data_IF_534881913984
#
_entry.id   IF_534881913984
#
_cell.length_a   1.000
_cell.length_b   1.000
_cell.length_c   1.000
_cell.angle_alpha   90.00
_cell.angle_beta   90.00
_cell.angle_gamma   90.00
#
_symmetry.space_group_name_H-M   'P 1'
#
loop_
_entity.id
_entity.type
_entity.pdbx_description
1 polymer ?
#
# COMPACT_ATOMS: atom_id res chain seq x y z
N UNK A 1 55.23 -3.64 -39.28
CA UNK A 1 54.37 -3.74 -37.40
C UNK A 1 53.28 -3.00 -37.40
N UNK A 2 52.36 -3.09 -37.64
CA UNK A 2 51.40 -1.93 -37.28
C UNK A 2 50.81 -2.02 -36.18
N UNK A 3 50.47 -1.24 -35.05
CA UNK A 3 49.80 -1.83 -34.22
C UNK A 3 48.45 -0.91 -34.10
N UNK A 4 46.96 -1.88 -34.33
CA UNK A 4 46.09 -1.12 -34.12
C UNK A 4 45.65 -0.93 -32.82
N UNK A 5 44.90 0.22 -32.78
CA UNK A 5 44.31 0.81 -31.47
C UNK A 5 42.97 0.36 -31.64
N UNK A 6 42.40 -0.25 -30.94
CA UNK A 6 40.87 -0.26 -30.60
C UNK A 6 40.44 0.94 -29.79
N UNK A 7 39.85 2.65 -30.78
CA UNK A 7 38.89 3.07 -29.05
C UNK A 7 37.57 2.18 -29.44
N UNK A 8 37.34 2.16 -28.54
CA UNK A 8 35.75 1.98 -27.68
C UNK A 8 35.35 3.21 -27.57
N UNK A 9 34.24 3.37 -28.37
CA UNK A 9 33.56 4.49 -28.70
C UNK A 9 32.39 4.23 -27.83
N UNK A 10 32.13 5.42 -26.23
CA UNK A 10 31.09 4.51 -25.56
C UNK A 10 30.17 5.88 -26.36
N UNK A 11 29.14 5.66 -26.58
CA UNK A 11 27.69 6.26 -26.94
C UNK A 11 26.77 6.48 -25.98
N UNK A 12 27.15 7.45 -24.81
CA UNK A 12 26.47 7.78 -24.05
C UNK A 12 24.99 8.46 -24.60
N UNK A 13 24.26 7.92 -25.05
CA UNK A 13 22.78 8.19 -25.75
C UNK A 13 22.11 9.32 -24.45
N UNK A 14 22.09 10.08 -24.67
CA UNK A 14 21.24 11.58 -24.18
C UNK A 14 20.04 11.28 -24.27
N UNK A 15 18.95 10.79 -23.20
CA UNK A 15 18.00 10.71 -23.22
C UNK A 15 17.17 11.91 -23.32
N UNK A 16 16.74 12.24 -24.67
CA UNK A 16 16.05 13.47 -24.40
C UNK A 16 15.15 13.91 -23.92
N UNK A 17 14.73 14.96 -22.84
CA UNK A 17 13.51 15.16 -22.56
C UNK A 17 12.08 14.83 -22.83
N UNK A 18 11.97 14.59 -24.48
CA UNK A 18 10.88 14.46 -25.29
C UNK A 18 10.61 12.89 -25.04
N UNK A 19 11.31 12.40 -24.18
CA UNK A 19 10.64 10.60 -23.58
C UNK A 19 10.29 10.53 -22.32
N UNK A 20 10.18 11.40 -21.70
CA UNK A 20 8.90 11.50 -20.60
C UNK A 20 7.68 11.79 -21.20
N UNK A 21 7.21 10.50 -20.62
CA UNK A 21 5.65 10.62 -21.64
C UNK A 21 4.73 11.70 -20.47
N UNK A 22 4.03 12.58 -21.13
CA UNK A 22 3.05 13.90 -20.88
C UNK A 22 2.62 13.28 -19.56
N UNK A 23 2.33 14.34 -18.61
CA UNK A 23 1.55 14.18 -17.51
C UNK A 23 0.03 13.89 -18.07
N UNK A 24 -0.68 12.66 -17.32
CA UNK A 24 -2.04 12.10 -18.13
C UNK A 24 -3.24 13.79 -18.43
N UNK A 25 -3.64 13.04 -19.57
CA UNK A 25 -4.38 14.10 -20.28
C UNK A 25 -4.97 14.66 -19.68
N UNK A 26 -5.81 16.06 -19.64
CA UNK A 26 -6.75 16.73 -18.80
C UNK A 26 -8.20 15.72 -19.25
N UNK A 27 -8.22 14.73 -18.53
CA UNK A 27 -9.49 14.16 -19.45
C UNK A 27 -9.85 12.42 -18.60
N UNK A 28 -8.71 12.12 -18.11
CA UNK A 28 -8.89 10.48 -17.13
C UNK A 28 -8.46 11.11 -15.71
N UNK A 29 -9.10 11.29 -14.74
CA UNK A 29 -9.21 11.31 -13.79
C UNK A 29 -8.83 10.23 -13.06
N UNK A 30 -7.55 9.78 -12.49
CA UNK A 30 -7.56 9.19 -11.72
C UNK A 30 -7.22 9.33 -10.19
N UNK A 31 -7.61 8.60 -9.38
CA UNK A 31 -7.69 8.53 -7.51
C UNK A 31 -6.23 8.80 -7.45
N UNK A 32 -5.98 9.64 -6.90
CA UNK A 32 -4.65 10.16 -6.17
C UNK A 32 -3.44 8.60 -5.52
N UNK A 33 -4.39 8.07 -5.02
CA UNK A 33 -3.40 6.62 -4.82
C UNK A 33 -2.87 5.85 -6.02
N UNK A 34 -3.65 6.34 -7.13
CA UNK A 34 -3.62 4.80 -8.12
C UNK A 34 -2.55 5.74 -8.73
N UNK A 35 -2.44 7.20 -8.76
CA UNK A 35 -1.79 8.03 -9.69
C UNK A 35 -0.37 7.90 -8.79
N UNK A 36 -0.09 7.80 -7.83
CA UNK A 36 0.87 7.18 -6.71
C UNK A 36 1.72 6.00 -6.67
N UNK A 37 0.95 5.20 -7.00
CA UNK A 37 1.29 3.27 -7.46
C UNK A 37 1.58 3.78 -8.53
N UNK A 38 1.54 4.14 -9.57
CA UNK A 38 1.90 4.26 -10.92
C UNK A 38 3.27 4.57 -11.15
N UNK A 39 3.40 5.94 -10.46
CA UNK A 39 4.58 6.67 -10.38
C UNK A 39 5.88 5.81 -9.94
N UNK A 40 5.14 4.64 -8.49
CA UNK A 40 5.87 3.72 -8.23
C UNK A 40 6.48 2.65 -8.78
N UNK A 41 6.07 2.33 -9.51
CA UNK A 41 5.78 1.11 -10.23
C UNK A 41 6.67 1.19 -11.71
N UNK A 42 6.68 2.42 -12.05
CA UNK A 42 8.02 2.94 -13.02
C UNK A 42 9.20 2.54 -12.83
N UNK A 43 9.87 2.54 -11.80
CA UNK A 43 10.83 2.27 -11.00
C UNK A 43 11.31 1.12 -10.71
N UNK A 44 10.19 0.30 -11.00
CA UNK A 44 10.73 -1.45 -10.02
C UNK A 44 10.23 -2.58 -11.16
N UNK A 45 11.42 -2.87 -11.27
CA UNK A 45 11.27 -4.42 -12.49
C UNK A 45 10.84 -5.60 -11.60
N UNK A 46 9.74 -5.51 -10.86
CA UNK A 46 8.83 -6.92 -10.01
C UNK A 46 7.56 -6.41 -9.35
N UNK A 47 7.39 -6.62 -8.00
CA UNK A 47 6.50 -6.77 -7.21
C UNK A 47 6.61 -5.34 -6.52
N UNK A 48 5.50 -4.50 -6.59
CA UNK A 48 5.50 -3.39 -5.77
C UNK A 48 4.82 -3.30 -4.69
N UNK A 49 4.96 -2.59 -3.71
CA UNK A 49 4.48 -2.46 -2.50
C UNK A 49 4.44 -0.97 -1.68
N UNK A 50 3.36 -0.58 -1.26
CA UNK A 50 3.07 0.99 -0.97
C UNK A 50 1.83 1.00 0.28
N UNK A 51 2.56 2.19 1.15
CA UNK A 51 1.08 2.31 1.81
C UNK A 51 0.64 4.14 1.18
N UNK A 52 -0.35 4.04 0.65
CA UNK A 52 -0.98 5.42 0.27
C UNK A 52 -1.16 5.88 1.63
N UNK A 53 -1.91 5.31 2.58
CA UNK A 53 -2.70 6.35 3.61
C UNK A 53 -1.36 6.38 4.52
N UNK A 54 -0.60 6.05 4.60
CA UNK A 54 0.44 5.91 5.46
C UNK A 54 1.54 7.36 5.21
N UNK A 55 1.81 7.43 3.35
CA UNK A 55 1.87 8.65 2.88
C UNK A 55 1.79 9.96 3.41
N UNK A 56 0.20 9.67 3.16
CA UNK A 56 -0.68 10.91 2.88
C UNK A 56 -0.63 11.52 4.72
N UNK A 57 -0.74 10.54 5.24
CA UNK A 57 -0.44 11.49 6.72
C UNK A 57 0.42 12.05 7.20
N UNK A 58 1.74 11.55 7.19
CA UNK A 58 3.27 12.33 7.15
C UNK A 58 2.92 13.18 6.06
N UNK A 59 2.66 13.58 5.09
CA UNK A 59 2.20 14.98 4.36
C UNK A 59 1.03 16.14 5.04
N UNK A 60 0.43 15.29 5.84
CA UNK A 60 -0.69 15.73 6.59
C UNK A 60 0.06 16.94 7.53
N UNK A 61 1.07 16.36 7.89
CA UNK A 61 2.12 16.85 9.25
C UNK A 61 2.74 17.79 8.58
N UNK A 62 3.23 17.37 7.39
CA UNK A 62 4.02 18.46 6.66
C UNK A 62 2.94 20.16 6.16
N UNK A 63 1.89 19.83 5.62
CA UNK A 63 1.36 20.74 5.51
C UNK A 63 1.47 22.13 5.86
N UNK A 64 0.55 22.25 7.38
CA UNK A 64 0.02 23.31 8.30
C UNK A 64 1.42 24.16 8.16
N UNK A 65 2.76 23.24 7.76
CA UNK A 65 4.36 24.37 8.19
C UNK A 65 4.37 25.02 6.39
N UNK A 66 3.89 24.11 5.55
CA UNK A 66 3.83 25.03 3.83
C UNK A 66 3.28 26.07 3.71
N UNK A 67 3.70 26.83 2.60
CA UNK A 67 3.43 28.46 2.49
C UNK A 67 3.19 28.14 0.84
N UNK A 68 2.68 29.56 0.29
CA UNK A 68 2.89 29.67 -0.80
C UNK A 68 2.77 28.31 -1.78
N UNK A 69 3.18 28.84 -3.24
CA UNK A 69 3.45 27.85 -4.10
C UNK A 69 3.25 26.12 -3.60
N UNK A 70 4.22 25.93 -2.55
CA UNK A 70 4.57 24.73 -2.01
C UNK A 70 3.47 24.10 -1.51
N UNK A 71 2.71 25.43 -0.65
CA UNK A 71 1.28 24.52 0.10
C UNK A 71 0.67 24.15 -1.18
N UNK A 72 -0.11 24.76 -2.56
CA UNK A 72 -0.86 24.16 -2.80
C UNK A 72 -0.35 23.12 -3.79
N UNK A 73 0.70 22.56 -3.99
CA UNK A 73 1.39 21.93 -4.76
C UNK A 73 1.38 20.30 -3.80
N UNK A 74 1.32 21.08 -2.61
CA UNK A 74 1.25 19.65 -1.92
C UNK A 74 -0.42 19.28 -1.29
N UNK A 75 -1.20 20.24 -1.25
CA UNK A 75 -2.75 20.09 -0.87
C UNK A 75 -3.52 19.45 -2.08
N UNK A 76 -2.61 19.61 -3.68
CA UNK A 76 -3.36 19.10 -4.99
C UNK A 76 -3.05 17.89 -4.80
N UNK A 77 -2.17 16.82 -4.28
CA UNK A 77 -1.38 15.41 -3.50
C UNK A 77 -2.16 15.13 -2.70
N UNK A 78 -2.86 15.94 -1.72
CA UNK A 78 -3.34 14.70 -0.61
C UNK A 78 -5.02 14.86 -1.15
N UNK A 79 -5.63 13.62 -0.90
CA UNK A 79 -7.16 13.39 -1.19
C UNK A 79 -8.15 14.10 0.30
N UNK A 80 -9.06 14.54 -0.58
CA UNK A 80 -9.88 15.16 0.52
C UNK A 80 -9.18 17.06 0.81
N UNK A 81 -9.39 17.03 2.03
CA UNK A 81 -9.23 18.69 2.85
C UNK A 81 -8.10 19.09 2.78
N UNK A 82 -7.15 17.70 3.19
CA UNK A 82 -5.60 17.84 3.44
C UNK A 82 -5.56 17.90 5.00
N UNK A 83 -6.34 18.32 5.83
CA UNK A 83 -6.56 18.06 7.37
C UNK A 83 -6.10 16.66 8.23
N UNK A 84 -5.13 17.11 9.03
CA UNK A 84 -5.09 16.19 9.34
C UNK A 84 -5.66 15.18 10.43
N UNK A 85 -5.83 14.21 10.42
CA UNK A 85 -7.39 13.12 10.98
C UNK A 85 -6.97 11.96 11.84
N UNK A 86 -7.61 12.23 13.28
CA UNK A 86 -6.95 11.52 14.13
C UNK A 86 -7.97 10.04 14.83
N UNK A 87 -9.47 10.27 13.80
CA UNK A 87 -10.10 9.04 14.53
C UNK A 87 -9.91 8.48 12.87
N UNK A 88 -9.31 7.50 12.74
CA UNK A 88 -9.41 6.70 11.85
C UNK A 88 -10.17 5.48 12.57
N UNK A 89 -11.48 5.12 11.61
CA UNK A 89 -11.96 3.81 12.10
C UNK A 89 -11.71 2.78 12.54
N UNK A 90 -10.90 2.15 11.61
CA UNK A 90 -9.94 0.63 11.67
C UNK A 90 -8.41 1.03 12.82
N UNK A 91 -8.20 2.02 13.34
CA UNK A 91 -7.67 2.25 14.40
C UNK A 91 -8.07 2.04 15.89
N UNK A 92 -9.52 2.38 15.74
CA UNK A 92 -10.24 2.43 16.93
C UNK A 92 -11.12 1.44 16.72
N UNK A 93 -12.45 1.36 17.61
CA UNK A 93 -13.33 -0.05 17.57
C UNK A 93 -13.24 -1.41 18.21
N UNK A 94 -14.00 -2.35 17.88
CA UNK A 94 -13.49 -3.67 17.99
C UNK A 94 -12.60 -4.38 16.99
N UNK A 95 -11.98 -3.86 15.62
CA UNK A 95 -11.13 -4.12 15.16
C UNK A 95 -9.74 -4.08 15.59
N UNK A 96 -9.83 -2.65 16.58
CA UNK A 96 -8.22 -2.44 17.13
C UNK A 96 -7.96 -3.49 18.25
N UNK A 97 -8.95 -3.99 18.98
CA UNK A 97 -9.15 -4.98 20.23
C UNK A 97 -8.69 -6.17 20.21
N UNK A 98 -8.80 -6.93 18.64
CA UNK A 98 -8.03 -8.16 18.68
C UNK A 98 -7.08 -8.24 17.71
N UNK A 99 -6.90 -7.04 16.78
CA UNK A 99 -6.05 -7.05 15.38
C UNK A 99 -5.18 -5.62 15.89
N UNK A 100 -3.93 -5.32 14.99
CA UNK A 100 -3.10 -4.95 15.44
C UNK A 100 -2.71 -3.75 14.04
N UNK A 101 -2.81 -2.65 13.92
CA UNK A 101 -2.38 -1.92 12.85
C UNK A 101 -1.03 -0.81 13.86
N UNK A 102 -0.67 -0.79 13.33
CA UNK A 102 0.97 0.12 13.52
C UNK A 102 1.11 1.34 12.55
N UNK A 103 1.01 2.16 12.66
CA UNK A 103 1.44 3.14 11.29
C UNK A 103 2.44 4.39 12.50
N UNK A 104 3.22 4.34 12.14
CA UNK A 104 4.68 5.02 12.35
C UNK A 104 5.22 5.97 11.62
N UNK A 105 4.27 6.95 11.29
CA UNK A 105 4.86 8.26 10.66
C UNK A 105 5.37 9.45 11.42
N UNK A 106 6.01 10.02 11.17
CA UNK A 106 6.74 11.27 11.54
C UNK A 106 7.82 11.95 10.52
N UNK A 107 7.87 13.06 10.79
CA UNK A 107 9.00 14.01 10.15
C UNK A 107 10.10 14.20 11.64
N UNK A 108 10.72 13.82 10.77
CA UNK A 108 12.16 14.21 11.27
C UNK A 108 13.46 15.47 10.65
N UNK A 109 13.07 16.05 11.80
CA UNK A 109 14.08 17.51 11.11
C UNK A 109 15.79 17.62 11.69
N UNK A 110 16.33 18.19 11.33
CA UNK A 110 17.76 18.46 11.85
C UNK A 110 17.70 18.98 13.19
N UNK A 111 18.65 19.05 14.39
CA UNK A 111 18.59 19.82 15.10
C UNK A 111 18.77 21.20 15.11
N UNK A 112 19.25 21.77 13.52
CA UNK A 112 19.71 22.84 13.38
C UNK A 112 18.07 23.87 12.81
N UNK A 113 17.20 22.90 12.79
CA UNK A 113 15.93 23.70 12.56
C UNK A 113 15.60 23.93 13.65
N UNK A 114 15.38 25.54 13.70
CA UNK A 114 14.31 25.95 14.43
C UNK A 114 12.71 26.21 14.44
N UNK A 115 12.08 25.16 14.68
CA UNK A 115 10.91 24.97 14.77
C UNK A 115 9.58 26.21 15.18
N UNK A 116 9.20 26.67 14.97
CA UNK A 116 7.96 27.33 15.30
C UNK A 116 7.22 26.45 16.29
N UNK A 117 6.57 27.11 17.40
CA UNK A 117 5.66 26.82 18.39
C UNK A 117 4.55 26.67 17.51
N UNK A 118 3.83 27.61 17.29
CA UNK A 118 2.42 27.57 16.19
C UNK A 118 2.53 25.88 15.47
N UNK A 119 3.53 26.11 14.80
CA UNK A 119 3.59 24.92 14.04
C UNK A 119 3.65 23.64 14.82
N UNK A 120 4.52 23.29 16.02
CA UNK A 120 4.06 22.23 16.70
C UNK A 120 2.92 21.98 17.83
N UNK A 121 2.42 23.22 17.75
CA UNK A 121 1.00 23.03 18.40
C UNK A 121 0.36 22.46 17.30
N UNK A 122 0.11 22.99 16.04
CA UNK A 122 -1.38 22.54 15.06
C UNK A 122 -1.40 21.15 14.61
N UNK A 123 0.78 20.57 14.52
CA UNK A 123 0.48 19.00 14.34
C UNK A 123 0.54 18.11 15.49
N UNK A 124 0.82 18.59 16.79
CA UNK A 124 0.83 17.69 17.91
C UNK A 124 1.82 16.89 18.14
N UNK A 125 2.83 16.65 19.31
CA UNK A 125 4.10 16.30 19.89
C UNK A 125 4.58 15.11 19.00
N UNK A 126 3.56 14.27 18.34
CA UNK A 126 3.89 12.76 17.91
C UNK A 126 4.52 12.99 16.25
N UNK A 127 4.18 14.29 15.34
CA UNK A 127 4.34 14.25 14.37
C UNK A 127 5.44 15.15 13.65
N UNK A 128 6.39 15.71 14.64
CA UNK A 128 7.90 15.70 14.34
C UNK A 128 9.14 15.80 15.81
N UNK A 129 9.99 15.51 15.49
CA UNK A 129 11.15 15.12 16.18
C UNK A 129 12.73 15.76 15.47
N UNK A 130 13.31 15.81 16.12
CA UNK A 130 14.73 16.70 16.00
C UNK A 130 15.68 14.94 16.32
N UNK A 131 16.72 14.99 14.86
CA UNK A 131 17.67 14.02 15.24
C UNK A 131 18.86 14.57 14.57
N UNK A 132 20.22 14.66 14.75
CA UNK A 132 21.43 15.29 14.49
C UNK A 132 21.97 14.81 13.29
N UNK A 133 21.16 14.91 11.93
CA UNK A 133 21.44 14.71 10.63
C UNK A 133 22.72 15.36 10.15
N UNK A 134 22.80 16.76 10.49
CA UNK A 134 24.08 17.49 9.98
C UNK A 134 25.49 17.12 11.04
N UNK A 135 25.21 17.04 12.36
CA UNK A 135 26.18 16.79 13.51
C UNK A 135 26.42 14.89 13.12
N UNK A 136 25.67 14.08 13.31
CA UNK A 136 26.08 12.81 13.30
C UNK A 136 25.03 12.25 12.89
N UNK A 137 25.12 12.18 11.51
CA UNK A 137 23.89 11.02 10.24
C UNK A 137 23.92 9.43 11.15
N UNK A 138 24.98 8.96 11.34
CA UNK A 138 24.89 7.68 11.95
C UNK A 138 24.01 7.85 13.20
N UNK A 139 24.05 8.78 14.26
CA UNK A 139 23.51 8.80 15.58
C UNK A 139 22.15 8.93 14.73
N UNK A 140 22.05 9.99 14.01
CA UNK A 140 20.81 10.17 13.80
C UNK A 140 19.85 9.25 12.84
N UNK A 141 20.03 8.42 12.19
CA UNK A 141 20.11 7.08 11.45
C UNK A 141 19.51 6.39 12.44
N UNK A 142 20.21 5.63 13.49
CA UNK A 142 19.84 4.73 14.91
C UNK A 142 18.79 5.40 15.26
N UNK A 143 18.86 6.56 15.61
CA UNK A 143 17.52 7.05 16.59
C UNK A 143 16.23 6.65 15.41
N UNK A 144 16.29 7.07 14.54
CA UNK A 144 15.19 7.11 13.41
C UNK A 144 15.15 5.38 13.29
N UNK A 145 15.50 4.85 13.03
CA UNK A 145 15.26 3.23 12.99
C UNK A 145 14.62 2.63 14.02
N UNK A 146 15.34 2.75 15.19
CA UNK A 146 15.10 2.38 16.42
C UNK A 146 13.52 3.03 16.96
N UNK A 147 13.24 4.27 16.28
CA UNK A 147 11.72 4.56 16.50
C UNK A 147 10.87 3.83 15.32
N UNK A 148 11.18 3.64 14.62
CA UNK A 148 10.65 2.87 13.41
C UNK A 148 10.35 0.91 13.73
N UNK A 149 11.18 0.67 14.66
CA UNK A 149 11.13 -0.62 15.00
C UNK A 149 10.11 -0.68 16.40
N UNK A 150 10.73 0.50 17.17
CA UNK A 150 9.34 0.60 17.99
C UNK A 150 7.44 0.63 17.83
N UNK A 151 7.57 1.15 16.53
CA UNK A 151 6.64 1.99 16.46
C UNK A 151 5.58 0.75 15.75
N UNK A 152 6.31 -0.33 15.22
CA UNK A 152 5.96 -1.24 14.49
C UNK A 152 6.02 -2.75 14.89
N UNK A 153 6.53 -2.67 16.31
CA UNK A 153 6.21 -3.65 17.53
C UNK A 153 7.65 -5.04 16.58
N UNK A 154 8.80 -3.86 16.58
CA UNK A 154 9.96 -4.71 15.71
C UNK A 154 9.60 -5.37 14.20
N UNK A 155 8.78 -5.22 13.29
CA UNK A 155 8.15 -5.38 12.29
C UNK A 155 8.80 -5.02 11.34
N UNK A 156 9.07 -3.45 11.66
CA UNK A 156 10.10 -2.34 10.25
C UNK A 156 11.54 -2.12 10.99
N UNK A 157 12.42 -2.93 10.34
CA UNK A 157 13.85 -2.03 11.29
C UNK A 157 14.59 -1.74 9.72
N UNK A 158 15.90 -1.01 10.04
CA UNK A 158 16.56 -0.47 9.31
C UNK A 158 15.23 0.37 7.76
N UNK A 159 14.98 1.16 8.47
CA UNK A 159 14.33 1.78 7.46
C UNK A 159 15.25 2.83 6.62
N UNK A 160 16.34 3.08 7.15
CA UNK A 160 17.08 4.32 6.80
C UNK A 160 18.52 3.70 6.79
N UNK A 161 19.04 4.32 5.61
CA UNK A 161 20.70 3.72 5.70
C UNK A 161 20.92 4.93 5.21
N UNK A 162 22.20 5.29 6.41
CA UNK A 162 23.35 6.12 6.43
C UNK A 162 24.06 6.52 4.93
N UNK A 163 24.36 5.30 4.34
CA UNK A 163 25.22 5.52 3.22
C UNK A 163 24.13 6.42 1.61
N UNK A 164 22.97 6.47 2.05
CA UNK A 164 21.81 6.89 0.97
C UNK A 164 21.33 8.08 1.26
N UNK A 165 21.90 9.10 2.32
CA UNK A 165 21.56 10.42 2.77
C UNK A 165 22.79 11.54 2.52
N UNK A 166 22.39 12.25 2.48
CA UNK A 166 23.25 13.70 2.50
C UNK A 166 23.76 14.04 3.87
N UNK A 167 24.75 14.72 3.96
CA UNK A 167 24.90 15.50 4.98
C UNK A 167 24.74 16.73 5.00
N UNK A 168 23.48 17.41 4.32
CA UNK A 168 22.97 18.54 3.80
C UNK A 168 21.57 18.22 4.30
N UNK A 169 21.03 16.88 4.94
CA UNK A 169 19.78 16.65 5.31
C UNK A 169 19.33 17.06 6.33
N UNK A 170 17.91 18.25 5.81
CA UNK A 170 17.61 18.61 7.52
C UNK A 170 16.40 18.27 7.75
N UNK A 171 15.67 18.08 6.45
CA UNK A 171 13.76 17.06 6.60
C UNK A 171 13.88 15.97 6.16
N UNK A 172 13.41 14.86 7.26
CA UNK A 172 13.10 13.61 6.66
C UNK A 172 11.47 13.10 6.52
N UNK A 173 11.16 12.27 5.80
CA UNK A 173 9.70 11.94 6.46
C UNK A 173 10.07 10.60 6.40
N UNK A 174 9.50 10.22 7.29
CA UNK A 174 9.44 8.33 7.98
C UNK A 174 8.17 8.08 7.94
N UNK A 175 7.72 6.81 7.43
CA UNK A 175 6.80 6.14 7.26
C UNK A 175 6.62 5.22 7.16
N UNK A 176 6.55 4.05 8.14
CA UNK A 176 6.18 2.94 8.06
C UNK A 176 4.87 2.57 8.68
N UNK A 177 4.23 1.34 8.07
CA UNK A 177 2.91 0.77 8.29
C UNK A 177 3.27 -0.77 8.35
N UNK A 178 2.57 -1.50 8.99
CA UNK A 178 2.32 -2.70 9.50
C UNK A 178 0.85 -3.02 10.03
N UNK A 179 0.23 -4.02 9.49
CA UNK A 179 -1.14 -4.64 10.06
C UNK A 179 -0.96 -5.87 10.07
N UNK A 180 -1.45 -6.31 11.08
CA UNK A 180 -1.76 -7.85 12.14
C UNK A 180 -3.19 -7.77 12.09
N UNK A 181 -3.55 -9.21 11.14
CA UNK A 181 -5.53 -8.96 11.15
C UNK A 181 -5.77 -10.28 10.76
N UNK A 182 -6.79 -10.97 11.47
CA UNK A 182 -7.50 -12.55 10.87
C UNK A 182 -8.54 -12.20 10.20
N UNK A 183 -8.26 -12.86 9.16
CA UNK A 183 -9.83 -13.13 8.34
C UNK A 183 -11.21 -13.38 9.24
N UNK A 184 -12.22 -13.24 8.77
CA UNK A 184 -13.51 -13.64 9.20
C UNK A 184 -13.78 -14.92 8.68
N UNK A 185 -13.50 -15.23 8.13
CA UNK A 185 -13.35 -16.83 7.54
C UNK A 185 -11.58 -17.43 7.42
N UNK A 186 -11.37 -18.24 7.85
CA UNK A 186 -9.72 -18.35 7.69
C UNK A 186 -9.73 -19.58 6.45
N UNK A 187 -8.92 -20.22 5.90
CA UNK A 187 -8.52 -21.24 5.69
C UNK A 187 -7.77 -22.08 6.40
N UNK A 188 -7.99 -23.21 6.11
CA UNK A 188 -7.63 -24.49 6.30
C UNK A 188 -6.34 -25.07 6.00
N UNK A 189 -5.51 -25.27 6.76
CA UNK A 189 -3.87 -25.59 6.58
C UNK A 189 -3.90 -26.91 5.61
N UNK A 190 -4.51 -27.76 6.03
CA UNK A 190 -4.66 -29.25 5.26
C UNK A 190 -5.30 -28.84 3.67
N UNK A 191 -5.65 -27.92 3.04
CA UNK A 191 -6.84 -27.36 2.11
C UNK A 191 -5.15 -26.53 0.99
N UNK A 192 -4.39 -26.13 1.74
CA UNK A 192 -2.94 -25.54 1.01
C UNK A 192 -2.33 -26.78 0.57
N UNK A 193 -1.92 -26.29 -0.82
CA UNK A 193 -1.39 -27.36 -1.74
C UNK A 193 -0.44 -26.42 -2.60
N UNK A 194 0.84 -27.14 -2.88
CA UNK A 194 1.43 -26.42 -4.21
C UNK A 194 1.07 -26.69 -5.48
N UNK A 195 0.78 -25.19 -6.08
CA UNK A 195 0.07 -25.24 -7.27
C UNK A 195 1.22 -24.06 -8.44
N UNK A 196 1.08 -24.35 -9.65
CA UNK A 196 2.03 -23.42 -10.06
C UNK A 196 1.10 -22.25 -10.42
N UNK A 197 2.04 -21.32 -10.44
CA UNK A 197 1.81 -19.85 -10.38
C UNK A 197 3.03 -19.69 -11.64
N UNK A 198 2.12 -18.44 -12.57
CA UNK A 198 3.12 -18.51 -14.04
C UNK A 198 3.33 -17.05 -14.13
N UNK A 199 4.19 -16.63 -13.85
CA UNK A 199 4.88 -14.88 -13.61
C UNK A 199 4.98 -14.54 -15.00
N UNK A 200 4.70 -12.97 -15.15
CA UNK A 200 4.62 -12.10 -16.33
C UNK A 200 5.79 -12.74 -17.54
N UNK A 201 6.37 -13.07 -16.60
CA UNK A 201 7.83 -13.40 -17.73
C UNK A 201 7.70 -14.53 -18.40
N UNK A 202 6.76 -15.41 -17.79
CA UNK A 202 6.29 -16.86 -18.36
C UNK A 202 6.81 -18.02 -17.77
N UNK A 203 8.10 -17.41 -16.74
CA UNK A 203 8.53 -18.91 -16.02
C UNK A 203 7.68 -19.33 -14.56
N UNK A 204 7.33 -20.60 -14.62
CA UNK A 204 6.04 -21.45 -13.53
C UNK A 204 6.84 -21.75 -12.32
N UNK A 205 6.57 -21.32 -11.41
CA UNK A 205 6.84 -21.84 -10.12
C UNK A 205 5.78 -22.39 -9.45
N UNK A 206 6.44 -23.03 -8.12
CA UNK A 206 5.30 -23.58 -7.27
C UNK A 206 5.02 -23.10 -6.26
N UNK A 207 4.06 -22.71 -5.96
CA UNK A 207 3.96 -21.68 -4.97
C UNK A 207 3.00 -22.64 -3.76
N UNK A 208 2.78 -22.23 -2.36
CA UNK A 208 1.57 -22.60 -1.76
C UNK A 208 0.03 -22.11 -1.85
N UNK A 209 -0.68 -22.32 -2.85
CA UNK A 209 -1.82 -22.47 -2.47
C UNK A 209 -3.30 -22.59 -1.83
N UNK A 210 -3.45 -21.42 -0.74
CA UNK A 210 -4.62 -21.74 0.00
C UNK A 210 -5.62 -21.86 -0.89
N UNK A 211 -6.80 -22.62 -0.39
CA UNK A 211 -8.04 -22.78 -0.91
C UNK A 211 -9.46 -22.54 -0.08
N UNK A 212 -10.42 -21.81 -0.17
CA UNK A 212 -11.45 -21.83 0.74
C UNK A 212 -12.71 -21.90 -0.23
N UNK A 213 -13.78 -21.96 0.58
CA UNK A 213 -15.02 -22.01 -0.34
C UNK A 213 -15.79 -20.13 0.93
N UNK A 214 -15.67 -19.23 -0.07
CA UNK A 214 -15.67 -18.18 0.65
C UNK A 214 -17.58 -17.89 0.14
N UNK A 215 -18.59 -17.35 1.45
CA UNK A 215 -19.91 -16.54 1.30
C UNK A 215 -19.88 -15.29 1.11
N UNK A 216 -20.57 -15.43 0.23
CA UNK A 216 -21.20 -13.58 -0.61
C UNK A 216 -22.24 -13.20 0.78
N UNK A 217 -22.92 -14.27 1.66
CA UNK A 217 -24.29 -14.10 2.33
C UNK A 217 -24.40 -14.69 3.24
N UNK A 218 -24.66 -13.93 4.80
CA UNK A 218 -25.15 -14.40 5.65
C UNK A 218 -25.32 -13.45 6.59
N UNK A 219 -26.25 -13.37 7.93
CA UNK A 219 -26.05 -12.72 8.82
C UNK A 219 -26.24 -13.63 10.28
N UNK A 220 -26.19 -14.78 9.89
CA UNK A 220 -26.08 -15.38 10.97
C UNK A 220 -24.36 -16.75 10.59
N UNK A 221 -24.69 -18.23 10.76
CA UNK A 221 -23.41 -19.09 10.50
C UNK A 221 -24.41 -19.57 8.67
N UNK A 222 -23.28 -19.96 7.75
CA UNK A 222 -21.98 -19.48 7.66
C UNK A 222 -22.45 -17.88 7.61
N UNK A 223 -21.12 -17.21 7.95
CA UNK A 223 -21.30 -15.54 7.64
C UNK A 223 -20.45 -15.35 6.55
N UNK A 224 -20.52 -14.13 6.50
CA UNK A 224 -20.17 -13.81 4.78
C UNK A 224 -18.70 -13.06 5.22
N UNK A 225 -17.82 -13.83 4.40
CA UNK A 225 -16.87 -14.20 4.38
C UNK A 225 -15.72 -13.24 3.05
N UNK A 226 -16.40 -12.63 2.59
CA UNK A 226 -16.02 -11.87 1.42
C UNK A 226 -16.73 -11.49 0.00
N UNK A 227 -16.60 -11.22 -0.76
CA UNK A 227 -17.05 -10.13 -2.26
C UNK A 227 -16.12 -11.05 -3.21
N UNK A 228 -17.27 -11.05 -4.55
CA UNK A 228 -16.75 -11.90 -5.54
C UNK A 228 -17.07 -11.05 -6.29
N UNK A 229 -16.17 -10.24 -7.58
CA UNK A 229 -16.05 -9.14 -8.69
C UNK A 229 -15.72 -10.08 -10.22
N UNK A 230 -16.63 -9.95 -11.03
CA UNK A 230 -16.18 -10.31 -12.51
C UNK A 230 -17.04 -9.30 -13.34
N UNK A 231 -15.67 -8.28 -14.20
CA UNK A 231 -16.40 -7.49 -15.36
C UNK A 231 -15.60 -6.97 -16.52
N UNK A 232 -15.86 -7.98 -17.58
CA UNK A 232 -14.69 -6.99 -18.77
C UNK A 232 -13.67 -8.23 -18.82
N UNK A 233 -14.17 -9.07 -17.86
CA UNK A 233 -12.95 -9.79 -17.84
C UNK A 233 -11.81 -9.63 -17.18
N UNK A 234 -11.59 -8.31 -15.84
CA UNK A 234 -11.43 -8.36 -14.63
C UNK A 234 -11.97 -9.26 -13.20
N UNK A 235 -11.10 -10.01 -12.71
CA UNK A 235 -11.93 -10.77 -11.71
C UNK A 235 -11.46 -10.57 -10.66
N UNK A 236 -12.24 -10.27 -9.71
CA UNK A 236 -11.84 -9.73 -8.51
C UNK A 236 -12.51 -10.96 -6.88
N UNK A 237 -11.85 -10.89 -5.73
CA UNK A 237 -12.24 -11.64 -4.50
C UNK A 237 -11.70 -10.87 -3.73
N UNK A 238 -12.67 -10.79 -2.62
CA UNK A 238 -11.93 -10.17 -1.22
C UNK A 238 -12.50 -10.85 0.04
N UNK A 239 -11.89 -11.08 0.68
CA UNK A 239 -11.85 -11.41 2.39
C UNK A 239 -11.99 -10.36 3.79
N UNK A 240 -12.99 -10.62 4.27
CA UNK A 240 -13.06 -9.38 5.39
C UNK A 240 -12.45 -10.20 6.68
N UNK A 241 -11.93 -8.98 7.54
CA UNK A 241 -11.29 -9.16 8.54
C UNK A 241 -12.48 -9.43 9.44
N UNK A 242 -11.98 -9.85 10.81
CA UNK A 242 -12.86 -9.84 12.00
C UNK A 242 -12.83 -8.53 12.51
N UNK A 243 -13.81 -7.87 13.33
CA UNK A 243 -14.22 -6.69 13.33
C UNK A 243 -15.14 -5.80 13.17
N UNK A 244 -16.53 -6.68 12.50
CA UNK A 244 -17.07 -6.24 11.93
C UNK A 244 -17.21 -4.60 10.78
N UNK A 245 -18.08 -4.28 10.72
CA UNK A 245 -18.02 -3.24 9.73
C UNK A 245 -17.11 -2.08 9.95
N UNK A 246 -16.66 -1.47 10.92
CA UNK A 246 -15.45 -0.88 10.63
C UNK A 246 -14.01 -1.95 10.11
N UNK A 247 -13.93 -3.18 10.09
CA UNK A 247 -12.99 -3.30 9.50
C UNK A 247 -12.66 -3.36 8.08
N UNK A 248 -11.11 -2.92 7.87
CA UNK A 248 -10.47 -2.95 6.46
C UNK A 248 -11.07 -4.28 5.53
N UNK A 249 -11.05 -4.31 4.55
CA UNK A 249 -10.82 -5.77 3.54
C UNK A 249 -10.09 -5.69 2.55
N UNK A 250 -9.18 -7.28 2.71
CA UNK A 250 -8.44 -7.40 1.93
C UNK A 250 -8.99 -7.95 0.63
N UNK A 251 -8.55 -7.28 -0.98
CA UNK A 251 -8.49 -7.14 -1.91
C UNK A 251 -7.61 -8.31 -2.52
N UNK A 252 -8.27 -8.90 -3.79
CA UNK A 252 -6.96 -9.20 -5.06
C UNK A 252 -7.86 -9.09 -6.22
N UNK A 253 -7.29 -8.77 -7.59
CA UNK A 253 -7.62 -8.34 -8.27
C UNK A 253 -7.21 -9.33 -9.56
N UNK A 254 -7.57 -9.76 -10.49
CA UNK A 254 -6.50 -10.26 -11.67
C UNK A 254 -7.16 -9.58 -13.06
N UNK A 255 -6.23 -9.40 -13.70
CA UNK A 255 -6.45 -8.02 -14.88
C UNK A 255 -7.15 -9.17 -16.25
N UNK A 256 -7.49 -8.82 -16.85
CA UNK A 256 -8.09 -9.70 -18.05
C UNK A 256 -6.84 -10.88 -18.54
N UNK A 257 -7.30 -11.91 -18.97
CA UNK A 257 -6.42 -12.44 -19.35
C UNK A 257 -5.32 -12.31 -20.20
N UNK A 258 -4.05 -12.58 -20.74
CA UNK A 258 -2.89 -11.76 -22.05
C UNK A 258 -2.76 -10.38 -21.54
N UNK A 259 -3.34 -9.47 -20.68
CA UNK A 259 -3.02 -8.32 -20.26
C UNK A 259 -1.90 -8.30 -19.15
N UNK A 260 -0.80 -7.00 -19.19
CA UNK A 260 0.26 -7.34 -18.34
C UNK A 260 -0.12 -6.35 -17.19
N UNK A 261 0.67 -6.82 -16.00
CA UNK A 261 0.10 -6.16 -14.80
C UNK A 261 0.09 -4.36 -14.97
N UNK A 262 1.32 -3.96 -15.54
CA UNK A 262 1.55 -2.69 -15.50
C UNK A 262 0.84 -2.20 -16.64
N UNK A 263 0.44 -2.63 -17.78
CA UNK A 263 -1.05 -2.04 -18.70
C UNK A 263 -2.06 -1.94 -18.04
N UNK A 264 -2.35 -3.13 -17.01
CA UNK A 264 -3.58 -2.99 -16.79
C UNK A 264 -3.86 -1.80 -15.23
N UNK A 265 -2.77 -1.65 -14.58
CA UNK A 265 -2.61 -0.16 -13.90
C UNK A 265 -2.81 0.86 -14.69
N UNK A 266 -1.98 1.28 -15.59
CA UNK A 266 -2.24 2.26 -16.22
C UNK A 266 -3.06 2.64 -16.72
N UNK A 267 -4.02 1.37 -17.20
CA UNK A 267 -5.27 1.92 -18.49
C UNK A 267 -6.76 1.80 -17.29
N UNK A 268 -6.21 1.54 -15.93
CA UNK A 268 -7.23 1.66 -14.97
C UNK A 268 -7.96 3.21 -14.93
N UNK A 269 -9.16 3.16 -14.87
CA UNK A 269 -9.98 4.69 -15.20
C UNK A 269 -10.28 4.74 -13.58
N UNK A 270 -10.90 5.84 -13.05
CA UNK A 270 -11.78 6.28 -11.81
C UNK A 270 -12.65 5.46 -11.67
N UNK A 271 -13.36 5.18 -13.00
CA UNK A 271 -14.93 4.37 -12.52
C UNK A 271 -14.59 3.12 -12.50
N UNK A 272 -13.79 2.58 -13.32
CA UNK A 272 -13.49 1.32 -12.97
C UNK A 272 -12.71 0.73 -11.60
N UNK A 273 -11.72 1.88 -10.71
CA UNK A 273 -11.07 1.80 -9.41
C UNK A 273 -12.54 1.37 -8.59
N UNK A 274 -13.30 2.68 -8.52
CA UNK A 274 -14.07 2.69 -7.89
C UNK A 274 -15.37 2.05 -7.65
N UNK A 275 -15.69 1.08 -8.83
CA UNK A 275 -16.34 -0.07 -9.35
C UNK A 275 -15.52 -0.83 -8.12
N UNK A 276 -14.63 -1.42 -8.17
CA UNK A 276 -13.93 -2.50 -7.76
C UNK A 276 -14.22 -2.57 -6.52
N UNK A 277 -13.50 -1.17 -5.68
CA UNK A 277 -13.45 -0.83 -4.20
C UNK A 277 -15.41 -1.28 -3.96
N UNK A 278 -16.24 -0.33 -4.34
CA UNK A 278 -17.62 -0.40 -4.18
C UNK A 278 -18.03 -2.11 -3.82
N UNK A 279 -17.44 -2.92 -5.00
CA UNK A 279 -18.00 -4.35 -5.06
C UNK A 279 -17.43 -5.38 -4.35
N UNK A 280 -16.32 -4.82 -3.80
CA UNK A 280 -14.99 -5.89 -3.21
C UNK A 280 -15.22 -5.75 -1.63
N UNK A 281 -15.69 -4.30 -0.88
CA UNK A 281 -15.95 -4.08 -0.14
C UNK A 281 -17.54 -3.96 0.63
N UNK A 282 -18.21 -4.60 0.03
CA UNK A 282 -19.60 -4.06 0.26
C UNK A 282 -19.77 -5.31 1.24
N UNK A 283 -19.87 -4.93 2.85
CA UNK A 283 -20.40 -5.76 3.90
C UNK A 283 -21.90 -5.58 3.80
N UNK A 284 -23.06 -6.60 4.19
CA UNK A 284 -24.36 -6.47 4.16
C UNK A 284 -24.61 -6.18 2.67
N UNK A 285 -24.75 -6.17 1.42
CA UNK A 285 -25.03 -6.07 0.43
C UNK A 285 -26.40 -6.69 0.52
N UNK A 286 -27.09 -7.40 0.99
CA UNK A 286 -28.19 -7.66 1.33
C UNK A 286 -29.22 -6.59 1.84
N UNK A 287 -28.48 -5.84 2.06
CA UNK A 287 -29.78 -4.41 2.93
C UNK A 287 -29.97 -3.15 1.59
N UNK A 288 -28.79 -3.52 0.48
CA UNK A 288 -28.67 -2.18 -0.27
C UNK A 288 -29.61 -3.17 -1.77
N UNK A 289 -29.51 -4.13 -2.08
CA UNK A 289 -30.31 -4.73 -2.90
C UNK A 289 -31.85 -4.84 -2.70
N UNK A 290 -32.37 -4.37 -1.87
CA UNK A 290 -33.84 -4.64 -1.40
C UNK A 290 -34.58 -3.25 -2.02
N UNK A 291 -33.89 -2.18 -2.10
CA UNK A 291 -34.45 -1.00 -2.84
C UNK A 291 -35.11 -1.53 -4.16
N UNK A 292 -36.78 -1.15 -3.62
CA UNK A 292 -37.33 -1.70 -5.26
C UNK A 292 -37.21 -0.83 -6.67
N UNK A 293 -36.79 -1.86 -7.65
CA UNK A 293 -36.29 -1.21 -8.73
C UNK A 293 -35.17 -1.61 -9.14
N UNK A 294 -34.33 -1.82 -8.01
CA UNK A 294 -32.46 -2.68 -8.76
C UNK A 294 -32.99 -4.07 -9.51
N UNK A 295 -32.18 -4.20 -10.46
CA UNK A 295 -31.71 -5.76 -11.20
C UNK A 295 -30.76 -6.32 -10.02
N UNK A 296 -31.01 -7.32 -9.48
CA UNK A 296 -29.83 -7.84 -8.75
C UNK A 296 -29.16 -8.26 -9.67
N UNK A 297 -27.32 -7.61 -9.40
CA UNK A 297 -26.61 -8.72 -10.02
C UNK A 297 -27.00 -10.03 -9.62
N UNK A 298 -26.59 -11.17 -10.57
CA UNK A 298 -26.71 -12.52 -10.07
C UNK A 298 -25.30 -12.38 -9.14
N UNK A 299 -25.70 -12.39 -7.81
CA UNK A 299 -25.03 -12.46 -6.79
C UNK A 299 -24.84 -14.22 -6.22
N UNK A 300 -23.60 -14.44 -6.79
CA UNK A 300 -23.57 -16.08 -6.25
C UNK A 300 -23.58 -16.35 -4.74
N UNK A 301 -24.07 -16.57 -3.97
CA UNK A 301 -24.35 -17.05 -2.59
C UNK A 301 -22.82 -17.10 -1.98
N UNK A 302 -21.49 -17.64 -2.39
CA UNK A 302 -20.36 -18.11 -2.58
C UNK A 302 -19.32 -18.30 -3.81
N UNK A 303 -18.47 -18.32 -3.69
CA UNK A 303 -16.98 -18.61 -4.82
C UNK A 303 -16.31 -19.49 -4.40
N UNK A 304 -15.45 -20.16 -4.92
CA UNK A 304 -14.05 -21.11 -4.58
C UNK A 304 -13.11 -20.14 -4.81
N UNK A 305 -12.28 -20.02 -3.93
CA UNK A 305 -11.05 -19.11 -3.73
C UNK A 305 -9.88 -19.52 -3.49
N UNK A 306 -8.72 -19.52 -4.34
CA UNK A 306 -7.68 -20.14 -4.63
C UNK A 306 -6.79 -19.17 -4.46
N UNK A 307 -5.47 -18.65 -3.25
CA UNK A 307 -5.27 -17.32 -3.36
C UNK A 307 -3.66 -18.00 -2.68
N UNK A 308 -2.66 -17.66 -3.56
CA UNK A 308 -1.27 -18.25 -3.20
C UNK A 308 -0.33 -17.53 -1.52
N UNK A 309 -0.38 -18.28 -0.71
CA UNK A 309 0.54 -17.66 0.41
C UNK A 309 1.71 -17.03 0.23
N UNK A 310 1.50 -15.83 0.28
CA UNK A 310 2.86 -14.87 0.03
C UNK A 310 3.60 -14.07 1.24
N UNK A 311 4.60 -13.25 1.09
CA UNK A 311 5.55 -12.67 1.78
C UNK A 311 5.45 -11.37 0.70
N UNK A 312 5.39 -10.27 1.19
CA UNK A 312 6.18 -9.05 0.47
C UNK A 312 6.57 -8.26 1.60
N UNK A 313 8.03 -7.54 1.33
CA UNK A 313 8.42 -6.70 2.12
C UNK A 313 9.03 -5.64 1.55
N UNK A 314 8.34 -4.17 0.94
CA UNK A 314 9.23 -3.61 0.00
C UNK A 314 10.53 -3.12 0.36
N UNK A 315 11.36 -2.90 -0.61
CA UNK A 315 12.36 -2.30 0.03
C UNK A 315 12.11 -0.93 0.27
N UNK A 316 13.49 -0.21 1.06
CA UNK A 316 13.02 1.19 1.82
C UNK A 316 12.93 2.13 0.06
N UNK A 317 11.63 2.39 0.16
CA UNK A 317 10.66 3.46 -1.14
C UNK A 317 11.68 4.70 -0.99
N UNK A 318 11.81 5.21 -1.91
CA UNK A 318 12.36 6.85 -1.83
C UNK A 318 11.14 7.37 -2.71
N UNK A 319 9.88 8.20 -2.06
CA UNK A 319 8.84 9.41 -2.40
C UNK A 319 8.83 10.09 -3.07
N UNK A 320 10.56 10.73 -3.13
CA UNK A 320 10.46 11.90 -3.68
C UNK A 320 10.15 12.24 -4.69
N UNK A 321 10.46 11.01 -6.24
CA UNK A 321 9.60 11.25 -7.55
C UNK A 321 8.80 10.83 -7.70
N UNK A 322 8.09 10.28 -7.00
CA UNK A 322 6.78 9.71 -7.15
C UNK A 322 5.62 10.89 -6.86
N UNK A 323 6.34 11.69 -5.81
CA UNK A 323 5.70 13.16 -5.32
C UNK A 323 5.94 13.86 -6.14
N UNK A 324 7.38 13.91 -6.71
CA UNK A 324 7.50 14.77 -8.15
C UNK A 324 6.44 14.66 -9.07
N UNK A 325 6.59 13.53 -9.43
CA UNK A 325 5.84 13.24 -10.83
C UNK A 325 4.34 13.24 -10.66
N UNK A 326 3.96 14.06 -9.42
CA UNK A 326 2.34 14.14 -8.67
C UNK A 326 2.08 15.75 -9.19
N UNK A 327 3.63 16.54 -9.07
CA UNK A 327 3.34 17.74 -9.28
C UNK A 327 3.81 18.57 -8.25
N UNK A 328 3.88 17.67 -6.47
CA UNK A 328 4.83 17.87 -5.50
C UNK A 328 6.80 18.38 -5.34
N UNK A 329 6.84 19.35 -6.51
CA UNK A 329 8.06 19.43 -6.69
C UNK A 329 8.64 20.29 -6.00
N UNK A 330 8.25 21.69 -5.69
CA UNK A 330 8.88 22.43 -4.80
C UNK A 330 9.14 22.75 -3.47
N UNK A 331 8.99 21.39 -2.94
CA UNK A 331 8.91 21.06 -1.54
C UNK A 331 10.51 20.08 -1.66
N UNK A 332 10.79 19.86 -2.56
CA UNK A 332 12.24 19.07 -2.51
C UNK A 332 13.34 20.35 -3.18
N UNK A 333 13.19 21.39 -3.92
CA UNK A 333 13.93 22.15 -4.29
C UNK A 333 14.38 23.23 -3.41
N UNK A 334 15.46 24.42 -3.56
CA UNK A 334 15.29 25.45 -3.19
C UNK A 334 14.02 26.76 -3.05
N UNK A 335 13.40 26.58 -3.84
CA UNK A 335 11.74 27.10 -4.16
C UNK A 335 10.81 26.71 -2.57
N UNK A 336 11.40 25.53 -1.96
CA UNK A 336 10.34 25.34 -0.85
C UNK A 336 10.44 26.21 -0.21
N UNK A 337 8.68 26.77 0.15
CA UNK A 337 8.27 27.49 1.09
C UNK A 337 7.97 26.87 2.54
N UNK A 338 8.47 26.28 3.61
CA UNK A 338 8.45 25.54 4.82
C UNK A 338 8.70 27.28 6.06
N UNK A 339 7.84 28.09 5.55
CA UNK A 339 8.35 29.04 6.66
C UNK A 339 7.24 29.26 7.55
N UNK A 340 6.11 28.52 7.34
CA UNK A 340 5.34 28.50 8.75
C UNK A 340 5.77 27.26 9.65
N UNK A 341 6.56 25.91 8.98
CA UNK A 341 6.99 24.75 10.07
C UNK A 341 8.38 25.91 10.98
N UNK A 342 9.31 26.69 10.36
CA UNK A 342 10.40 26.68 10.80
C UNK A 342 11.54 27.63 9.89
N UNK A 343 12.67 27.34 10.80
CA UNK A 343 14.22 27.94 9.80
C UNK A 343 15.24 27.32 10.32
N UNK A 344 15.93 27.50 8.94
CA UNK A 344 17.25 26.56 9.56
C UNK A 344 18.29 27.30 8.34
N UNK A 345 18.88 28.43 9.04
CA UNK A 345 19.61 29.58 7.93
C UNK A 345 21.04 28.65 7.95
N UNK A 346 21.58 29.18 6.62
CA UNK A 346 21.05 29.96 6.06
C UNK A 346 20.20 29.68 4.99
N UNK A 347 20.08 27.87 4.68
CA UNK A 347 19.40 27.85 3.20
C UNK A 347 17.52 27.51 3.59
N UNK A 348 16.70 27.92 2.83
CA UNK A 348 15.19 27.29 3.20
C UNK A 348 15.43 25.82 3.03
N UNK A 349 13.94 25.77 3.92
CA UNK A 349 14.01 24.26 4.71
C UNK A 349 13.21 23.52 3.80
N UNK A 350 13.55 22.31 3.13
CA UNK A 350 12.99 21.65 2.29
C UNK A 350 13.44 20.34 2.78
N UNK A 351 12.73 19.57 2.09
CA UNK A 351 12.20 17.75 2.26
C UNK A 351 13.48 16.96 1.63
N UNK A 352 14.48 16.83 2.17
CA UNK A 352 15.43 15.92 1.80
C UNK A 352 15.00 14.41 1.18
N UNK A 353 14.30 14.29 1.53
CA UNK A 353 13.71 12.79 1.28
C UNK A 353 12.57 12.34 2.28
N UNK A 354 11.77 11.53 1.48
CA UNK A 354 10.42 10.53 1.87
C UNK A 354 11.11 9.35 1.98
N UNK A 355 11.17 8.62 3.07
CA UNK A 355 10.75 7.33 3.33
C UNK A 355 9.86 6.55 3.87
N UNK A 356 9.36 5.46 2.84
CA UNK A 356 8.59 4.34 3.25
C UNK A 356 8.97 2.57 3.14
N UNK A 357 8.89 2.18 4.29
CA UNK A 357 8.46 0.33 4.04
C UNK A 357 7.29 -0.12 4.73
N UNK A 358 7.38 -1.08 4.14
CA UNK A 358 5.81 -1.89 4.25
C UNK A 358 6.65 -3.07 4.55
N UNK A 359 5.33 -4.17 5.07
CA UNK A 359 5.57 -5.52 5.54
C UNK A 359 4.22 -6.02 5.31
N UNK A 360 3.89 -7.11 4.57
CA UNK A 360 2.63 -7.82 4.40
C UNK A 360 2.85 -9.45 4.17
N UNK A 361 2.24 -10.14 5.37
CA UNK A 361 2.26 -11.83 5.09
C UNK A 361 1.03 -11.95 5.08
N UNK A 362 0.83 -12.87 3.78
CA UNK A 362 -0.81 -13.29 3.78
C UNK A 362 -0.58 -15.01 4.07
N UNK A 363 -1.41 -15.47 4.97
CA UNK A 363 -1.00 -17.01 5.69
C UNK A 363 -2.60 -17.26 5.82
N UNK A 364 -2.52 -18.29 5.97
CA UNK A 364 -4.15 -19.23 6.16
C UNK A 364 -4.95 -18.63 7.19
N UNK A 365 -4.14 -17.98 8.45
CA UNK A 365 -4.90 -17.05 9.81
C UNK A 365 -5.69 -15.67 9.04
N UNK A 366 -5.21 -15.14 8.24
CA UNK A 366 -4.91 -13.31 7.99
C UNK A 366 -3.56 -12.86 7.45
N UNK A 367 -3.55 -11.69 7.84
CA UNK A 367 -2.07 -11.01 7.22
C UNK A 367 -1.38 -11.16 8.82
N UNK A 368 -0.05 -11.52 8.89
CA UNK A 368 0.83 -12.22 9.78
C UNK A 368 0.42 -12.93 11.05
N UNK A 369 -0.65 -13.80 11.15
CA UNK A 369 -1.04 -14.46 12.44
C UNK A 369 -0.56 -15.39 12.27
N UNK A 370 0.13 -15.62 13.33
CA UNK A 370 0.67 -17.27 13.52
C UNK A 370 -0.53 -17.87 14.22
N UNK A 371 -0.67 -19.33 14.43
CA UNK A 371 -1.42 -20.06 15.12
C UNK A 371 -1.19 -20.30 16.47
N UNK A 372 -1.54 -19.39 17.17
CA UNK A 372 -2.22 -19.54 18.69
C UNK A 372 -3.80 -18.90 19.11
N UNK A 373 -4.46 -20.19 18.94
CA UNK A 373 -5.49 -20.62 19.40
C UNK A 373 -6.47 -21.02 18.40
N UNK A 374 -6.18 -22.08 18.22
CA UNK A 374 -7.51 -23.08 17.57
C UNK A 374 -8.91 -23.59 18.90
N UNK A 375 -9.82 -22.19 18.30
CA UNK A 375 -10.93 -22.17 18.68
C UNK A 375 -11.41 -23.37 18.13
N UNK A 376 -11.78 -24.56 18.10
CA UNK A 376 -12.55 -25.50 17.25
C UNK A 376 -13.99 -24.68 17.38
N UNK A 377 -14.36 -24.39 15.69
CA UNK A 377 -15.69 -24.46 15.58
C UNK A 377 -15.61 -25.65 14.52
N UNK A 378 -17.00 -26.89 15.39
CA UNK A 378 -17.51 -27.69 15.09
C UNK A 378 -18.30 -27.03 13.68
N UNK A 379 -17.73 -27.49 12.37
CA UNK A 379 -18.30 -27.74 11.13
C UNK A 379 -19.93 -28.29 11.03
N UNK A 380 -21.03 -27.27 11.05
CA UNK A 380 -22.29 -27.43 11.20
C UNK A 380 -22.48 -27.75 9.97
N UNK A 381 -23.21 -29.01 9.88
CA UNK A 381 -23.89 -29.53 8.97
C UNK A 381 -25.23 -28.82 8.55
N UNK A 382 -25.04 -27.87 7.94
CA UNK A 382 -26.02 -27.36 7.07
C UNK A 382 -25.89 -27.63 6.03
N UNK A 383 -27.60 -28.38 5.27
CA UNK A 383 -27.37 -28.54 3.74
C UNK A 383 -27.04 -27.32 2.85
N UNK A 384 -25.48 -27.69 1.95
CA UNK A 384 -24.92 -27.16 0.95
C UNK A 384 -26.16 -26.06 0.48
N UNK A 385 -25.66 -24.30 0.44
CA UNK A 385 -26.80 -23.91 -0.73
C UNK A 385 -26.39 -24.42 -2.13
N UNK A 386 -27.49 -24.52 -2.79
CA UNK A 386 -27.80 -25.26 -4.35
C UNK A 386 -27.24 -24.05 -5.16
N UNK A 387 -26.26 -24.65 -5.96
CA UNK A 387 -25.29 -24.38 -7.28
C UNK A 387 -23.76 -23.92 -6.96
N UNK A 388 -23.18 -24.42 -7.66
CA UNK A 388 -21.33 -24.00 -7.59
C UNK A 388 -21.42 -22.59 -8.09
N UNK A 389 -20.67 -22.10 -7.26
CA UNK A 389 -20.33 -20.51 -7.20
C UNK A 389 -18.81 -20.45 -8.51
N UNK A 390 -18.73 -19.51 -8.52
CA UNK A 390 -17.56 -19.57 -9.46
C UNK A 390 -16.48 -19.54 -8.94
N UNK A 391 -15.14 -20.55 -9.82
CA UNK A 391 -14.06 -20.36 -8.82
C UNK A 391 -12.68 -19.27 -9.80
N UNK A 392 -12.45 -18.90 -8.60
CA UNK A 392 -10.86 -17.77 -9.37
C UNK A 392 -9.90 -18.47 -8.30
N UNK A 393 -8.84 -18.30 -9.01
CA UNK A 393 -7.71 -18.96 -8.63
C UNK A 393 -6.23 -17.59 -9.17
N UNK A 394 -5.69 -17.33 -8.52
CA UNK A 394 -4.90 -16.19 -8.10
C UNK A 394 -3.33 -16.76 -8.23
N UNK A 395 -3.18 -17.75 -10.01
CA UNK A 395 -1.99 -18.47 -10.20
C UNK A 395 -1.27 -17.55 -11.28
N UNK A 396 -1.95 -16.20 -11.04
CA UNK A 396 -0.60 -15.24 -11.98
C UNK A 396 -0.63 -14.12 -11.50
N UNK A 397 0.12 -12.86 -11.97
CA UNK A 397 0.19 -11.36 -11.38
C UNK A 397 -1.32 -11.15 -11.37
N UNK A 398 -1.35 -10.49 -9.93
CA UNK A 398 -2.28 -9.87 -9.59
C UNK A 398 -1.84 -8.63 -8.73
N UNK A 399 -2.62 -7.32 -8.40
CA UNK A 399 -3.35 -6.30 -7.80
C UNK A 399 -3.77 -6.84 -6.52
N UNK A 400 -3.14 -6.25 -5.69
CA UNK A 400 -3.92 -6.58 -4.07
C UNK A 400 -3.93 -4.87 -3.65
N UNK A 401 -4.91 -4.86 -2.27
CA UNK A 401 -5.32 -3.94 -1.56
C UNK A 401 -5.88 -4.63 -0.30
N UNK A 402 -5.98 -3.68 0.54
CA UNK A 402 -6.30 -3.78 1.73
C UNK A 402 -7.21 -2.28 1.61
N UNK A 403 -8.06 -2.22 1.79
CA UNK A 403 -9.41 -0.79 2.03
C UNK A 403 -10.19 -0.78 3.16
N UNK A 404 -10.06 0.50 4.15
CA UNK A 404 -10.95 0.47 4.58
C UNK A 404 -12.27 1.33 4.07
N UNK A 405 -13.27 0.88 4.13
CA UNK A 405 -14.68 1.44 3.44
C UNK A 405 -15.34 2.46 4.05
N UNK A 406 -14.92 2.50 5.58
CA UNK A 406 -15.74 3.71 6.64
C UNK A 406 -14.77 4.79 6.13
N UNK A 407 -13.51 4.41 5.98
CA UNK A 407 -12.54 5.74 5.65
C UNK A 407 -12.08 6.44 4.81
N UNK A 408 -12.74 5.41 3.56
CA UNK A 408 -12.39 5.53 2.17
C UNK A 408 -10.75 5.75 2.05
N UNK A 409 -10.01 4.84 2.67
CA UNK A 409 -8.77 4.73 2.53
C UNK A 409 -8.26 3.78 2.01
N UNK A 410 -7.32 3.63 1.05
CA UNK A 410 -6.36 2.70 0.71
C UNK A 410 -5.14 2.43 2.07
N UNK A 411 -5.24 1.48 2.45
CA UNK A 411 -4.22 1.24 3.96
C UNK A 411 -2.71 1.06 3.27
N UNK A 412 -2.97 -0.52 2.19
CA UNK A 412 -1.82 -0.64 1.38
C UNK A 412 -2.04 -1.09 0.09
N UNK A 413 -1.38 -1.10 -0.90
CA UNK A 413 -1.87 -1.62 -2.59
C UNK A 413 -0.20 -2.12 -2.57
N UNK A 414 -0.26 -3.46 -3.76
CA UNK A 414 0.47 -3.68 -4.24
C UNK A 414 0.35 -4.94 -5.19
N UNK A 415 1.35 -5.10 -6.17
CA UNK A 415 1.05 -6.47 -7.56
C UNK A 415 1.87 -7.82 -6.36
N UNK A 416 1.76 -8.78 -6.61
CA UNK A 416 2.39 -9.84 -6.53
C UNK A 416 2.63 -10.53 -7.68
N UNK A 417 3.62 -10.43 -8.25
CA UNK A 417 4.38 -11.21 -9.48
C UNK A 417 4.71 -12.81 -9.53
N UNK A 418 4.90 -13.50 -8.11
CA UNK A 418 5.39 -14.82 -7.65
C UNK A 418 6.55 -14.32 -7.68
N UNK A 419 6.90 -15.97 -6.23
CA UNK A 419 8.28 -15.74 -6.10
C UNK A 419 9.67 -15.78 -7.25
N UNK A 420 10.81 -15.18 -6.91
CA UNK A 420 11.78 -15.66 -7.58
C UNK A 420 12.04 -17.07 -8.49
N UNK A 421 11.95 -17.47 -8.90
CA UNK A 421 12.16 -18.65 -9.00
C UNK A 421 13.49 -19.21 -9.21
N UNK A 422 13.69 -20.53 -8.13
CA UNK A 422 15.14 -20.45 -7.79
C UNK A 422 15.70 -20.32 -6.50
N UNK A 423 15.41 -19.38 -5.97
CA UNK A 423 15.53 -18.81 -4.41
C UNK A 423 14.94 -19.37 -3.61
N UNK A 424 15.31 -20.16 -2.76
CA UNK A 424 14.63 -20.97 -1.57
C UNK A 424 14.10 -19.48 -0.53
N UNK A 425 12.95 -19.44 -0.51
CA UNK A 425 12.48 -18.26 0.30
C UNK A 425 13.28 -18.42 1.93
N UNK A 426 14.16 -17.35 1.60
CA UNK A 426 14.98 -17.52 3.11
C UNK A 426 14.35 -17.61 4.81
N UNK A 427 14.31 -18.65 5.33
CA UNK A 427 13.92 -18.40 6.84
C UNK A 427 13.98 -17.08 7.39
N UNK A 428 12.82 -16.73 7.93
CA UNK A 428 12.57 -15.19 8.51
C UNK A 428 13.22 -15.49 9.55
#
# INVERSE_FOLDING_TARGET
>A
MIFRTLAYVFLLGSVSWADIPPAPSPGVSAPPELCLFRACMEKSGGSVMISPFSLYEVLRYMLPGAAGETEKQMAAVLPGDGKIRRNWTFLSGDFSRSQRCYSANRIFADRSVELKDAYKKAVGPDAVAQAPFRENMAEAVRQVNAWAATNTGNRIRNLLNPQRMSDRTVLVLVNAMYLRAFWDSKFEGRDTALRTFVREDGAACQVPMMKQQVFTEGRSWPRQGGMYYEKDGVRGASLFFTGGKGAPVFMAVLPPEGRKMKQFIDGMTEEEWNGILSSLSARDAAEETRKPGGKPLEQYSRYHLRLPRFSQSSPTLSLKKALEALGMEDAFTGRADFSRMGSCAPEPLKIHGGYQKCAVRVREEGLDASASTAGEMDPFAGAPPRGRGPEIEFNRPFLWLIYSPEDRAVLFMGTYEGPECGKKEGKP
#
